data_IF_953513977097
#
_entry.id   IF_953513977097
#
_cell.length_a   1.000
_cell.length_b   1.000
_cell.length_c   1.000
_cell.angle_alpha   90.00
_cell.angle_beta   90.00
_cell.angle_gamma   90.00
#
_symmetry.space_group_name_H-M   'P 1'
#
loop_
_entity.id
_entity.type
_entity.pdbx_description
1 polymer ?
#
# COMPACT_ATOMS: atom_id res chain seq x y z
N UNK A 1 2.90 -5.26 -10.29
CA UNK A 1 2.58 -5.68 -9.04
C UNK A 1 2.92 -5.39 -7.95
N UNK A 2 2.43 -5.56 -6.81
CA UNK A 2 2.10 -4.45 -5.42
C UNK A 2 2.55 -5.38 -4.51
N UNK A 3 2.81 -5.01 -3.55
CA UNK A 3 2.81 -5.50 -1.89
C UNK A 3 3.04 -4.02 -0.66
N UNK A 4 2.19 -4.08 -0.22
CA UNK A 4 1.45 -2.94 0.77
C UNK A 4 1.49 -3.49 2.38
N UNK A 5 2.04 -3.29 3.42
CA UNK A 5 1.80 -3.52 4.94
C UNK A 5 1.37 -2.73 5.95
N UNK A 6 1.11 -2.80 7.15
CA UNK A 6 1.17 -2.67 8.26
C UNK A 6 1.92 -3.07 9.10
N UNK A 7 2.62 -2.24 10.18
CA UNK A 7 3.62 -2.90 10.78
C UNK A 7 3.37 -1.65 12.28
N UNK A 8 3.43 -2.34 13.46
CA UNK A 8 3.34 -1.60 14.82
C UNK A 8 4.46 -2.26 15.64
N UNK A 9 5.42 -1.28 16.36
CA UNK A 9 6.39 -1.30 16.93
C UNK A 9 5.70 -0.27 18.50
N UNK A 10 6.38 0.62 18.70
CA UNK A 10 6.38 1.59 19.20
C UNK A 10 5.51 2.49 18.29
N UNK A 11 5.85 2.64 17.67
CA UNK A 11 5.08 3.89 16.40
C UNK A 11 4.63 3.19 15.67
N UNK A 12 3.46 3.38 14.31
CA UNK A 12 3.04 2.61 13.18
C UNK A 12 3.72 3.09 12.37
N UNK A 13 3.96 2.01 11.49
CA UNK A 13 4.05 1.74 9.97
C UNK A 13 3.77 1.55 8.75
N UNK A 14 3.34 2.66 8.16
CA UNK A 14 2.92 2.20 6.67
C UNK A 14 3.75 2.28 5.63
N UNK A 15 3.67 1.42 4.38
CA UNK A 15 3.82 1.46 3.16
C UNK A 15 4.32 0.28 2.53
N UNK A 16 4.89 0.69 1.21
CA UNK A 16 4.26 -0.98 0.27
C UNK A 16 6.16 -0.73 -0.57
N UNK A 17 5.85 -2.10 -1.53
CA UNK A 17 6.89 -1.74 -2.56
C UNK A 17 5.69 -1.31 -3.89
N UNK A 18 6.15 -0.95 -4.98
CA UNK A 18 5.74 -0.91 -6.37
C UNK A 18 6.34 -1.59 -7.28
N UNK A 19 6.17 -2.56 -7.90
CA UNK A 19 6.46 -3.22 -8.83
C UNK A 19 6.09 -2.95 -10.03
N UNK A 20 7.05 -2.72 -10.88
CA UNK A 20 6.39 -2.59 -11.97
C UNK A 20 7.48 -2.35 -13.55
N UNK A 21 7.44 -2.36 -14.38
CA UNK A 21 8.72 -2.24 -15.40
C UNK A 21 8.84 -1.13 -15.74
N UNK A 22 8.32 -0.09 -15.37
CA UNK A 22 9.11 1.39 -15.67
C UNK A 22 8.58 2.49 -14.83
N UNK A 23 9.22 3.61 -14.49
CA UNK A 23 8.85 4.96 -13.49
C UNK A 23 8.19 5.79 -14.43
N UNK A 24 7.34 6.09 -13.43
CA UNK A 24 6.64 7.14 -14.65
C UNK A 24 7.14 8.96 -14.10
N UNK A 25 8.15 8.52 -13.46
CA UNK A 25 8.97 9.66 -13.06
C UNK A 25 8.34 10.16 -11.12
N UNK A 26 8.70 9.02 -10.92
CA UNK A 26 8.12 9.20 -9.13
C UNK A 26 8.78 10.58 -8.45
N UNK A 27 7.82 11.16 -7.48
CA UNK A 27 8.16 12.04 -6.84
C UNK A 27 7.68 11.98 -5.44
N UNK A 28 8.62 12.00 -4.43
CA UNK A 28 7.98 12.62 -2.91
C UNK A 28 7.28 13.90 -3.40
N UNK A 29 6.13 13.85 -2.96
CA UNK A 29 5.32 14.85 -3.31
C UNK A 29 4.11 15.06 -1.75
N UNK A 30 4.40 16.51 -1.15
CA UNK A 30 4.02 16.77 0.48
C UNK A 30 2.95 18.35 -0.10
N UNK A 31 1.61 17.61 0.14
CA UNK A 31 0.45 18.26 0.35
C UNK A 31 0.31 19.31 1.27
N UNK A 32 0.80 20.47 1.58
CA UNK A 32 0.44 21.09 2.78
C UNK A 32 -1.27 21.39 2.63
N UNK A 33 -1.61 21.76 4.36
CA UNK A 33 -3.16 21.85 4.51
C UNK A 33 -4.09 23.20 3.57
N UNK A 34 -3.51 23.87 3.20
CA UNK A 34 -4.16 24.70 2.04
C UNK A 34 -4.07 24.68 0.75
N UNK A 35 -3.21 23.38 0.28
CA UNK A 35 -3.39 23.24 -1.26
C UNK A 35 -4.35 22.94 -1.68
N UNK A 36 -5.00 23.46 -2.75
CA UNK A 36 -6.43 23.45 -3.24
C UNK A 36 -6.50 22.13 -4.30
N UNK A 37 -7.34 21.07 -3.72
CA UNK A 37 -7.44 19.83 -4.39
C UNK A 37 -8.94 20.29 -5.31
N UNK A 38 -9.03 20.08 -6.50
CA UNK A 38 -10.06 20.82 -7.66
C UNK A 38 -10.41 19.18 -8.10
N UNK A 39 -11.40 18.59 -7.11
CA UNK A 39 -12.12 17.21 -7.41
C UNK A 39 -12.63 17.01 -8.52
N UNK A 40 -12.66 16.14 -9.74
CA UNK A 40 -13.59 16.18 -11.42
C UNK A 40 -15.36 16.20 -10.31
N UNK A 41 -15.12 15.36 -9.70
CA UNK A 41 -17.07 15.27 -9.23
C UNK A 41 -17.06 15.87 -7.73
N UNK A 42 -16.38 15.84 -6.49
CA UNK A 42 -16.73 16.08 -5.53
C UNK A 42 -16.14 17.75 -5.08
N UNK A 43 -15.94 18.53 -6.01
CA UNK A 43 -15.76 20.04 -5.82
C UNK A 43 -14.41 20.44 -5.32
N UNK A 44 -13.95 21.34 -4.82
CA UNK A 44 -12.97 22.25 -4.14
C UNK A 44 -13.08 21.84 -3.01
N UNK A 45 -11.71 21.22 -2.41
CA UNK A 45 -11.55 21.38 -0.49
C UNK A 45 -10.59 21.99 -0.51
N UNK A 46 -10.15 23.33 -0.37
CA UNK A 46 -9.29 24.41 0.14
C UNK A 46 -8.81 24.19 1.35
N UNK A 47 -9.26 23.36 2.51
CA UNK A 47 -8.30 22.99 3.70
C UNK A 47 -8.51 22.10 4.21
N UNK A 48 -7.49 21.23 4.30
CA UNK A 48 -7.73 19.41 4.17
C UNK A 48 -5.90 19.33 5.26
N UNK A 49 -6.13 17.90 5.57
CA UNK A 49 -4.87 17.40 6.41
C UNK A 49 -3.67 17.31 5.34
N UNK A 50 -2.54 17.79 6.04
CA UNK A 50 -1.21 17.64 5.24
C UNK A 50 -1.15 16.34 5.02
N UNK A 51 -0.52 16.02 3.61
CA UNK A 51 0.09 14.93 2.98
C UNK A 51 1.26 14.34 2.47
N UNK A 52 1.65 13.12 2.93
CA UNK A 52 3.23 13.23 2.33
C UNK A 52 2.49 11.90 1.41
N UNK A 53 3.59 11.48 0.56
CA UNK A 53 3.59 10.43 -0.44
C UNK A 53 4.82 10.54 -1.34
N UNK A 54 4.44 8.96 -1.96
CA UNK A 54 5.16 8.82 -3.18
C UNK A 54 3.98 9.09 -4.43
N UNK A 55 4.24 9.68 -5.54
CA UNK A 55 3.64 10.34 -6.61
C UNK A 55 3.83 10.58 -7.54
N UNK A 56 3.25 10.14 -8.89
CA UNK A 56 3.64 10.65 -10.09
C UNK A 56 2.69 12.08 -10.25
N UNK A 57 3.34 13.29 -10.32
CA UNK A 57 2.93 14.91 -10.21
C UNK A 57 3.08 15.23 -11.58
N UNK A 58 1.30 15.33 -12.44
CA UNK A 58 0.91 15.52 -13.54
C UNK A 58 0.11 17.16 -13.34
N UNK A 59 0.71 18.50 -13.74
CA UNK A 59 0.52 19.26 -13.78
C UNK A 59 0.38 19.98 -12.57
N UNK A 60 1.01 19.94 -11.72
CA UNK A 60 0.98 19.66 -10.22
C UNK A 60 -0.24 19.22 -9.18
N UNK A 61 -1.08 18.12 -9.86
CA UNK A 61 -1.76 17.60 -9.13
C UNK A 61 -0.63 16.18 -8.70
N UNK A 62 -1.07 15.60 -7.63
CA UNK A 62 -0.32 14.52 -7.39
C UNK A 62 -0.83 13.36 -7.09
N UNK A 63 -0.84 12.45 -8.08
CA UNK A 63 -1.45 10.93 -8.21
C UNK A 63 -0.85 10.12 -7.30
N UNK A 64 -1.00 10.29 -6.09
CA UNK A 64 -0.82 9.41 -5.43
C UNK A 64 -0.58 7.65 -5.29
N UNK A 65 0.61 6.90 -5.02
CA UNK A 65 0.41 5.34 -5.24
C UNK A 65 0.49 5.19 -3.95
N UNK A 66 0.96 5.44 -2.69
CA UNK A 66 0.92 5.25 -1.37
C UNK A 66 1.14 6.78 -0.59
N UNK A 67 0.47 6.88 0.43
CA UNK A 67 0.79 8.32 1.48
C UNK A 67 0.52 7.66 2.86
N UNK A 68 0.79 9.22 3.53
CA UNK A 68 -0.31 8.96 4.73
C UNK A 68 -0.38 10.36 5.23
N UNK A 69 -1.52 10.73 6.58
CA UNK A 69 -1.46 12.33 6.15
C UNK A 69 -1.26 12.64 7.79
N UNK A 70 -0.90 13.63 8.14
CA UNK A 70 -0.38 14.49 9.29
C UNK A 70 -1.05 13.72 11.11
N UNK A 71 -2.44 12.94 10.64
CA UNK A 71 -3.07 12.67 11.54
C UNK A 71 -2.64 11.00 11.97
N UNK A 72 -1.60 10.05 11.12
CA UNK A 72 -1.32 9.30 10.83
C UNK A 72 -2.35 8.29 10.27
N UNK A 73 -3.14 8.23 9.31
CA UNK A 73 -3.55 7.40 8.14
C UNK A 73 -3.17 7.71 7.49
N UNK A 74 -2.40 6.08 6.99
CA UNK A 74 -2.28 5.65 5.73
C UNK A 74 -2.78 4.84 4.87
N UNK A 75 -2.41 5.24 2.94
CA UNK A 75 -3.05 4.67 1.99
C UNK A 75 -2.28 4.14 1.46
N UNK A 76 -2.53 3.34 0.42
CA UNK A 76 -2.37 2.64 -0.50
C UNK A 76 -3.14 2.31 -1.41
N UNK A 77 -2.95 2.04 -2.57
CA UNK A 77 -3.49 1.66 -4.25
C UNK A 77 -2.61 0.70 -5.11
N UNK A 78 -3.17 -0.34 -5.24
CA UNK A 78 -2.69 -1.61 -5.62
C UNK A 78 -3.07 -1.66 -6.98
N UNK A 79 -2.80 -2.65 -7.96
CA UNK A 79 -3.20 -3.05 -8.93
C UNK A 79 -3.75 -4.25 -8.90
N UNK A 80 -5.03 -3.89 -9.16
CA UNK A 80 -6.29 -5.19 -9.36
C UNK A 80 -7.12 -5.46 -10.38
N UNK A 81 -6.27 -5.85 -11.49
CA UNK A 81 -6.39 -5.81 -12.96
C UNK A 81 -7.21 -6.76 -13.46
N UNK A 82 -8.77 -6.76 -14.25
CA UNK A 82 -9.79 -7.81 -14.09
C UNK A 82 -10.65 -7.86 -13.01
N UNK A 83 -10.82 -7.39 -11.71
CA UNK A 83 -11.21 -7.58 -10.76
C UNK A 83 -12.27 -6.14 -10.42
N UNK A 84 -11.26 -5.02 -10.74
CA UNK A 84 -11.87 -3.33 -10.87
C UNK A 84 -13.22 -2.97 -11.29
N UNK A 85 -13.76 -2.91 -11.01
CA UNK A 85 -15.04 -2.29 -11.68
C UNK A 85 -15.24 -0.50 -11.01
N UNK A 86 -15.86 0.50 -11.81
CA UNK A 86 -15.94 1.70 -10.94
C UNK A 86 -17.58 1.85 -11.81
N UNK A 87 -18.42 3.01 -11.02
CA UNK A 87 -19.89 2.97 -12.04
C UNK A 87 -19.32 4.35 -13.07
N UNK A 88 -20.27 4.20 -13.88
CA UNK A 88 -20.05 5.22 -14.99
C UNK A 88 -19.96 6.54 -14.39
N UNK A 89 -19.30 7.61 -14.65
CA UNK A 89 -19.25 9.15 -14.18
C UNK A 89 -20.68 10.04 -14.53
N UNK A 90 -21.32 9.78 -14.94
CA UNK A 90 -22.88 9.54 -15.45
C UNK A 90 -23.89 8.96 -14.63
N UNK A 91 -23.72 7.61 -14.05
CA UNK A 91 -24.77 7.40 -13.25
C UNK A 91 -25.03 8.05 -11.67
N UNK A 92 -26.35 8.32 -12.08
CA UNK A 92 -26.84 8.88 -10.84
C UNK A 92 -26.73 7.40 -9.67
N UNK A 93 -26.50 7.23 -8.83
CA UNK A 93 -26.66 6.41 -7.97
C UNK A 93 -27.46 6.36 -6.97
N UNK A 94 -28.98 5.53 -7.80
CA UNK A 94 -29.73 5.27 -7.63
C UNK A 94 -29.64 3.80 -7.13
N UNK A 95 -30.17 3.76 -5.61
CA UNK A 95 -30.59 2.04 -5.50
C UNK A 95 -31.80 1.93 -6.38
N UNK A 96 -32.01 0.35 -6.81
CA UNK A 96 -33.33 0.20 -7.38
C UNK A 96 -34.24 -0.15 -6.22
N UNK A 97 -33.81 -0.43 -4.88
CA UNK A 97 -34.73 -1.05 -3.89
C UNK A 97 -35.64 0.05 -3.21
N UNK A 98 -35.36 1.09 -3.41
CA UNK A 98 -36.08 2.47 -2.59
C UNK A 98 -35.21 2.70 -1.19
N UNK A 99 -34.24 2.06 -0.76
CA UNK A 99 -34.09 2.54 0.21
C UNK A 99 -32.62 3.86 0.58
N UNK A 100 -32.47 4.00 -0.63
CA UNK A 100 -31.47 5.58 -1.30
C UNK A 100 -32.05 6.74 -0.92
N UNK A 101 -31.83 6.98 0.21
CA UNK A 101 -32.56 8.65 1.15
C UNK A 101 -31.23 9.74 0.41
N UNK A 102 -29.95 9.06 0.50
CA UNK A 102 -28.41 9.90 0.78
C UNK A 102 -27.71 10.32 -0.71
N UNK A 103 -27.71 10.80 -1.49
CA UNK A 103 -26.98 11.27 -2.73
C UNK A 103 -25.86 10.95 -2.23
N UNK A 104 -24.67 10.26 -3.24
CA UNK A 104 -23.86 9.53 -2.96
C UNK A 104 -22.46 10.26 -3.30
N UNK A 105 -21.33 11.08 -2.95
CA UNK A 105 -20.16 11.81 -3.11
C UNK A 105 -19.53 11.05 -4.11
N UNK A 106 -19.66 11.20 -5.73
CA UNK A 106 -18.66 10.75 -6.65
C UNK A 106 -17.12 11.08 -6.30
N UNK A 107 -16.18 10.33 -6.72
CA UNK A 107 -14.91 10.45 -6.57
C UNK A 107 -14.21 9.40 -7.92
N UNK A 108 -13.45 10.16 -8.24
CA UNK A 108 -12.50 9.58 -9.22
C UNK A 108 -11.49 8.50 -8.80
N UNK A 109 -11.61 7.03 -9.20
CA UNK A 109 -10.18 6.45 -8.80
C UNK A 109 -8.94 6.67 -8.40
N UNK A 110 -8.30 7.39 -9.13
CA UNK A 110 -7.29 8.49 -9.20
C UNK A 110 -7.15 9.42 -7.68
N UNK A 111 -8.24 10.14 -7.57
CA UNK A 111 -8.36 10.95 -6.32
C UNK A 111 -8.35 9.95 -5.02
N UNK A 112 -9.02 8.88 -5.17
CA UNK A 112 -9.35 8.22 -3.65
C UNK A 112 -8.70 8.47 -2.52
N UNK A 113 -7.24 8.48 -2.74
CA UNK A 113 -6.13 8.45 -1.81
C UNK A 113 -5.99 9.84 -1.45
N UNK A 114 -5.70 11.01 -2.35
CA UNK A 114 -5.75 12.08 -1.42
C UNK A 114 -7.21 12.69 -0.88
N UNK A 115 -8.34 12.28 -1.34
CA UNK A 115 -9.53 13.10 -1.15
C UNK A 115 -10.04 11.85 0.89
N UNK A 116 -9.58 10.43 0.62
CA UNK A 116 -9.53 10.24 1.79
C UNK A 116 -8.77 10.70 3.26
N UNK A 117 -7.62 10.82 2.18
CA UNK A 117 -6.48 11.28 3.73
C UNK A 117 -6.84 12.63 4.14
N UNK A 118 -7.33 13.19 2.72
CA UNK A 118 -7.41 15.12 2.96
C UNK A 118 -9.02 14.93 4.34
N UNK A 119 -9.76 14.21 4.65
CA UNK A 119 -10.79 13.90 5.19
C UNK A 119 -10.85 13.22 6.51
N UNK A 120 -10.38 12.45 6.51
CA UNK A 120 -10.06 11.38 7.61
C UNK A 120 -8.55 11.32 8.16
N UNK A 121 -9.00 11.40 9.44
CA UNK A 121 -7.77 11.06 10.59
C UNK A 121 -7.41 9.92 10.99
N UNK A 122 -8.67 8.70 11.08
CA UNK A 122 -8.53 7.71 11.62
C UNK A 122 -9.81 6.55 10.43
N UNK A 123 -8.79 5.53 10.26
CA UNK A 123 -9.80 4.23 9.67
C UNK A 123 -11.34 4.30 10.14
N UNK A 124 -12.00 4.65 11.25
CA UNK A 124 -12.91 4.17 11.77
C UNK A 124 -14.29 5.71 10.67
N UNK A 125 -12.86 6.97 10.58
CA UNK A 125 -13.51 8.07 9.40
C UNK A 125 -13.91 7.99 8.33
N UNK A 126 -12.73 6.79 7.63
CA UNK A 126 -12.86 6.28 6.57
C UNK A 126 -13.88 5.53 6.15
N UNK A 127 -14.29 4.64 7.26
CA UNK A 127 -15.32 3.85 7.31
C UNK A 127 -17.00 4.31 6.93
N UNK A 128 -17.03 5.62 7.61
CA UNK A 128 -17.65 6.29 7.50
C UNK A 128 -18.34 6.66 6.24
N UNK A 129 -17.01 7.54 5.61
CA UNK A 129 -17.23 8.32 4.53
C UNK A 129 -16.90 7.12 3.68
N UNK A 130 -16.91 5.81 3.48
CA UNK A 130 -16.95 5.02 2.62
C UNK A 130 -18.18 4.67 2.28
N UNK A 131 -19.10 4.60 3.39
CA UNK A 131 -20.63 4.74 3.01
C UNK A 131 -21.23 5.35 2.55
N UNK A 132 -20.83 6.82 1.84
CA UNK A 132 -21.56 7.50 1.09
C UNK A 132 -20.95 8.28 -0.26
N UNK A 133 -19.70 7.16 -0.64
CA UNK A 133 -19.29 7.81 -1.85
C UNK A 133 -19.91 6.73 -2.67
N UNK A 134 -19.40 7.03 -3.90
CA UNK A 134 -19.27 6.32 -5.19
C UNK A 134 -17.93 6.32 -6.05
N UNK A 135 -17.05 5.70 -6.00
CA UNK A 135 -15.98 5.38 -7.38
C UNK A 135 -16.68 4.93 -8.48
N UNK A 136 -16.27 6.04 -9.53
CA UNK A 136 -16.32 6.42 -10.24
C UNK A 136 -15.12 6.20 -12.03
N UNK A 137 -15.48 6.10 -12.96
CA UNK A 137 -14.27 5.36 -14.12
C UNK A 137 -14.01 6.51 -14.75
N UNK A 138 -13.47 7.59 -13.93
CA UNK A 138 -13.54 8.87 -14.82
C UNK A 138 -12.33 8.73 -14.68
N UNK A 139 -11.69 8.88 -15.96
CA UNK A 139 -9.43 8.57 -16.14
C UNK A 139 -9.21 10.23 -15.78
N UNK A 140 -7.69 9.84 -15.15
CA UNK A 140 -7.19 11.54 -15.42
C UNK A 140 -7.12 12.59 -16.51
N UNK A 141 -6.39 11.64 -17.58
CA UNK A 141 -6.24 12.12 -18.52
C UNK A 141 -6.24 11.32 -19.58
N UNK A 142 -6.46 11.46 -21.19
CA UNK A 142 -6.20 10.51 -22.41
C UNK A 142 -4.73 9.69 -22.40
N UNK A 143 -3.96 10.14 -21.88
CA UNK A 143 -2.65 9.40 -21.52
C UNK A 143 -2.47 8.42 -20.12
N UNK A 144 -3.54 8.94 -19.44
CA UNK A 144 -3.24 8.15 -17.81
C UNK A 144 -5.01 7.71 -17.68
N UNK A 145 -4.94 6.48 -18.48
CA UNK A 145 -6.89 6.24 -18.06
C UNK A 145 -7.07 5.77 -17.37
N UNK A 146 -8.08 5.26 -16.61
CA UNK A 146 -8.75 4.82 -15.45
C UNK A 146 -7.73 3.63 -15.10
N UNK A 147 -7.16 3.46 -13.93
CA UNK A 147 -6.47 2.16 -13.09
C UNK A 147 -7.62 1.41 -12.87
N UNK A 148 -6.91 -0.15 -12.67
CA UNK A 148 -7.78 -0.59 -11.78
C UNK A 148 -7.05 -1.19 -10.64
N UNK A 149 -7.66 -0.57 -9.46
CA UNK A 149 -6.96 -0.51 -8.21
C UNK A 149 -8.29 -1.26 -7.59
N UNK A 150 -7.73 -1.72 -6.12
CA UNK A 150 -7.95 -1.63 -4.94
C UNK A 150 -7.05 -1.12 -4.03
N UNK A 151 -7.70 -1.12 -2.42
CA UNK A 151 -6.90 0.00 -1.78
C UNK A 151 -6.78 -0.55 -0.13
N UNK A 152 -5.60 -0.57 0.40
CA UNK A 152 -5.14 -1.04 1.59
C UNK A 152 -5.27 0.54 2.54
N UNK A 153 -6.17 0.67 3.77
CA UNK A 153 -6.27 1.68 4.58
C UNK A 153 -5.86 1.69 6.03
N UNK A 154 -4.70 2.01 6.67
CA UNK A 154 -4.20 1.87 7.94
C UNK A 154 -4.16 2.90 8.80
N UNK A 155 -4.45 2.88 10.21
CA UNK A 155 -4.39 3.75 10.99
C UNK A 155 -3.39 2.64 12.11
N UNK A 156 -3.11 3.43 13.59
CA UNK A 156 -2.56 2.42 14.54
C UNK A 156 -3.30 1.22 14.90
N UNK A 157 -4.76 1.64 14.88
CA UNK A 157 -5.88 1.00 15.26
C UNK A 157 -6.56 -0.29 14.97
N UNK A 158 -6.45 0.16 13.69
CA UNK A 158 -6.93 -0.57 12.20
C UNK A 158 -6.59 -1.02 11.37
N UNK A 159 -6.82 -1.76 10.21
CA UNK A 159 -6.54 -1.99 9.10
C UNK A 159 -7.72 -2.57 8.06
N UNK A 160 -7.80 -1.85 7.08
CA UNK A 160 -9.36 -2.32 5.87
C UNK A 160 -8.74 -2.29 4.59
N UNK A 161 -9.42 -3.23 3.83
CA UNK A 161 -9.38 -3.27 2.44
C UNK A 161 -10.42 -2.63 1.52
N UNK A 162 -10.30 -2.17 0.91
CA UNK A 162 -11.17 -1.45 0.09
C UNK A 162 -11.46 -2.12 -1.48
N UNK A 163 -12.27 -2.62 -2.23
CA UNK A 163 -12.66 -3.47 -3.12
C UNK A 163 -13.83 -2.72 -4.26
N UNK A 164 -13.57 -2.19 -4.90
CA UNK A 164 -15.13 -1.89 -6.03
C UNK A 164 -14.45 -2.87 -7.53
N UNK A 165 -15.69 -3.82 -7.37
CA UNK A 165 -15.96 -4.67 -8.11
C UNK A 165 -17.43 -4.49 -8.72
N UNK A 166 -17.77 -5.45 -9.78
CA UNK A 166 -19.12 -5.73 -10.64
C UNK A 166 -20.20 -5.65 -9.70
N UNK A 167 -19.89 -6.33 -8.57
CA UNK A 167 -21.19 -6.31 -7.54
C UNK A 167 -21.58 -5.57 -6.51
N UNK A 168 -20.30 -4.20 -6.75
CA UNK A 168 -20.51 -3.33 -5.66
C UNK A 168 -19.16 -2.63 -5.30
N UNK A 169 -18.87 -1.58 -4.14
CA UNK A 169 -17.71 -1.76 -3.18
C UNK A 169 -17.82 -2.45 -1.91
N UNK A 170 -17.05 -3.25 -1.69
CA UNK A 170 -16.60 -4.05 -0.75
C UNK A 170 -15.58 -3.19 0.70
N UNK A 171 -15.98 -3.57 1.49
CA UNK A 171 -14.94 -2.84 2.60
C UNK A 171 -14.69 -4.11 3.71
N UNK A 172 -13.63 -4.73 3.98
CA UNK A 172 -13.16 -5.59 4.90
C UNK A 172 -11.99 -5.20 5.88
N UNK A 173 -12.61 -5.77 7.06
CA UNK A 173 -11.53 -6.02 7.79
C UNK A 173 -9.83 -6.43 7.77
N UNK A 174 -9.07 -5.66 7.96
CA UNK A 174 -7.62 -6.72 7.36
C UNK A 174 -6.87 -7.15 8.37
N UNK A 175 -7.23 -8.03 9.55
CA UNK A 175 -6.13 -8.35 10.76
C UNK A 175 -4.88 -8.48 10.47
N UNK A 176 -4.51 -8.94 9.05
CA UNK A 176 -3.05 -9.54 9.20
C UNK A 176 -2.37 -7.82 8.51
N UNK A 177 -2.69 -7.15 8.01
CA UNK A 177 -2.39 -5.65 7.87
C UNK A 177 -1.00 -5.83 6.38
N UNK A 178 -1.95 -6.67 5.64
CA UNK A 178 -1.17 -6.94 4.21
C UNK A 178 -2.04 -6.94 3.37
N UNK A 179 -1.80 -6.10 1.82
CA UNK A 179 -2.42 -6.52 0.71
C UNK A 179 -1.03 -6.48 -0.71
N UNK A 180 -1.90 -7.10 -1.31
CA UNK A 180 -0.85 -7.49 -2.65
C UNK A 180 -1.77 -7.05 -3.71
N UNK A 181 -2.14 -8.36 -4.75
CA UNK A 181 -3.03 -7.81 -6.36
C UNK A 181 -3.79 -8.79 -6.31
N UNK A 182 -4.55 -9.65 -7.42
CA UNK A 182 -5.03 -10.46 -7.38
C UNK A 182 -4.84 -11.54 -6.72
N UNK A 183 -5.75 -13.06 -6.34
CA UNK A 183 -7.15 -12.37 -6.22
C UNK A 183 -7.82 -11.29 -5.06
N UNK A 184 -9.33 -11.77 -5.42
CA UNK A 184 -9.80 -10.62 -3.91
C UNK A 184 -9.65 -10.89 -2.97
N UNK A 185 -9.42 -9.73 -2.07
CA UNK A 185 -9.06 -10.20 -0.37
C UNK A 185 -9.52 -11.37 0.41
N UNK A 186 -10.85 -11.31 0.32
CA UNK A 186 -11.46 -12.83 1.51
C UNK A 186 -10.47 -14.54 1.06
N UNK A 187 -10.06 -14.49 -0.42
CA UNK A 187 -9.19 -15.18 -1.01
C UNK A 187 -7.90 -15.55 -0.04
N UNK A 188 -7.28 -14.23 -0.24
CA UNK A 188 -5.73 -14.06 0.45
C UNK A 188 -6.26 -14.27 1.56
N UNK A 189 -6.94 -13.96 2.15
CA UNK A 189 -7.16 -14.53 3.76
C UNK A 189 -7.74 -16.00 3.93
N UNK A 190 -8.29 -16.62 2.98
CA UNK A 190 -8.68 -17.92 3.07
C UNK A 190 -7.60 -18.52 2.90
N UNK A 191 -6.74 -18.77 1.71
CA UNK A 191 -5.40 -19.27 1.42
C UNK A 191 -4.19 -19.39 2.78
N UNK A 192 -4.75 -18.67 3.26
CA UNK A 192 -3.60 -18.38 5.02
C UNK A 192 -4.28 -19.94 5.40
N UNK A 193 -5.01 -20.68 5.51
CA UNK A 193 -5.02 -22.07 5.87
C UNK A 193 -4.64 -23.00 5.58
N UNK A 194 -4.06 -22.79 4.52
CA UNK A 194 -3.49 -23.93 3.86
C UNK A 194 -1.51 -23.87 5.04
N UNK A 195 -1.22 -22.42 5.31
CA UNK A 195 0.11 -22.10 5.80
C UNK A 195 0.07 -22.10 7.33
N UNK A 196 -1.66 -22.63 8.19
CA UNK A 196 -1.39 -22.91 9.45
C UNK A 196 -0.57 -23.63 10.40
N UNK A 197 0.35 -24.71 9.51
CA UNK A 197 1.33 -25.24 10.37
C UNK A 197 2.61 -24.43 10.45
N UNK A 198 2.94 -23.10 9.77
CA UNK A 198 4.16 -22.31 9.88
C UNK A 198 4.82 -22.01 11.38
N UNK A 199 5.87 -22.06 11.30
CA UNK A 199 6.22 -21.73 12.32
C UNK A 199 7.49 -21.22 11.93
N UNK A 200 7.66 -19.98 14.01
CA UNK A 200 9.32 -19.71 13.74
C UNK A 200 10.13 -21.05 14.55
N UNK A 201 9.09 -21.83 15.01
CA UNK A 201 10.28 -22.99 15.63
C UNK A 201 10.52 -24.27 15.23
N UNK A 202 11.37 -24.86 15.39
CA UNK A 202 11.74 -26.01 14.82
C UNK A 202 10.64 -27.31 14.74
N UNK A 203 10.18 -27.78 13.79
CA UNK A 203 9.32 -29.06 13.91
C UNK A 203 9.39 -29.75 14.87
N UNK A 204 8.57 -30.34 15.14
CA UNK A 204 8.85 -32.42 15.98
C UNK A 204 8.53 -32.83 14.70
N UNK A 205 9.27 -34.31 14.83
CA UNK A 205 9.07 -34.82 14.23
C UNK A 205 7.62 -35.86 14.26
N UNK A 206 6.15 -35.53 13.29
CA UNK A 206 4.98 -35.77 13.39
C UNK A 206 4.65 -37.05 12.30
N UNK A 207 5.54 -37.63 11.66
CA UNK A 207 5.45 -38.02 10.23
C UNK A 207 4.93 -39.46 10.10
N UNK A 208 5.49 -40.31 10.95
CA UNK A 208 4.65 -41.35 11.72
C UNK A 208 5.50 -42.12 12.59
N UNK A 209 4.65 -43.31 13.22
CA UNK A 209 5.08 -43.91 14.08
C UNK A 209 6.39 -44.59 13.79
N UNK A 210 7.45 -44.68 14.41
CA UNK A 210 8.55 -45.54 14.19
C UNK A 210 9.57 -45.38 13.36
N UNK A 211 8.92 -43.53 12.55
CA UNK A 211 10.17 -43.31 11.42
C UNK A 211 10.87 -42.25 12.21
N UNK A 212 11.98 -42.82 12.37
CA UNK A 212 12.97 -40.92 13.29
C UNK A 212 13.60 -40.08 12.09
N UNK A 213 12.96 -39.32 12.14
CA UNK A 213 13.47 -37.92 11.50
C UNK A 213 14.08 -36.93 12.49
N UNK A 214 14.75 -36.68 11.90
CA UNK A 214 15.63 -35.03 12.37
C UNK A 214 15.79 -33.98 11.87
N UNK A 215 15.78 -32.75 12.32
CA UNK A 215 16.02 -31.35 11.92
C UNK A 215 17.40 -31.18 11.37
N UNK A 216 17.46 -31.30 10.05
CA UNK A 216 18.70 -31.15 9.30
C UNK A 216 19.56 -29.45 9.91
N UNK A 217 18.72 -28.72 9.99
CA UNK A 217 18.59 -26.99 9.96
C UNK A 217 17.85 -26.52 10.77
N UNK A 218 17.90 -25.22 10.76
CA UNK A 218 17.45 -24.46 11.36
C UNK A 218 16.30 -23.30 10.25
N UNK A 219 15.41 -22.74 11.12
CA UNK A 219 14.47 -22.37 9.87
C UNK A 219 13.19 -23.63 9.73
N UNK A 220 13.48 -24.35 10.03
CA UNK A 220 12.35 -25.45 9.16
C UNK A 220 11.12 -25.69 9.89
N UNK A 221 10.43 -24.62 10.27
CA UNK A 221 9.09 -24.37 10.65
C UNK A 221 8.42 -23.35 9.58
N UNK A 222 9.46 -23.23 8.51
CA UNK A 222 9.11 -22.21 7.29
C UNK A 222 9.08 -22.96 6.37
N UNK A 223 9.39 -24.13 6.72
CA UNK A 223 8.85 -25.32 5.03
C UNK A 223 7.58 -25.25 4.43
N UNK A 224 7.01 -24.97 3.52
CA UNK A 224 6.24 -24.41 2.70
C UNK A 224 5.99 -23.34 2.66
N UNK A 225 6.45 -22.35 3.27
CA UNK A 225 6.20 -20.77 3.11
C UNK A 225 6.85 -20.46 0.90
N UNK A 226 5.87 -19.53 0.61
CA UNK A 226 5.80 -19.58 -0.70
C UNK A 226 7.31 -18.34 -1.30
N UNK A 227 8.11 -19.04 -2.03
CA UNK A 227 8.67 -18.47 -2.35
C UNK A 227 9.07 -17.61 -4.17
N UNK A 228 7.76 -18.16 -4.67
CA UNK A 228 7.31 -17.23 -6.22
C UNK A 228 6.97 -15.65 -5.64
N UNK A 229 6.91 -15.05 -6.92
CA UNK A 229 6.52 -13.75 -6.93
C UNK A 229 5.20 -13.43 -7.39
N UNK A 230 4.03 -14.69 -7.04
CA UNK A 230 2.82 -14.38 -7.46
C UNK A 230 2.11 -13.51 -6.12
N UNK A 231 1.01 -12.83 -6.78
CA UNK A 231 0.47 -12.21 -5.64
C UNK A 231 0.37 -13.02 -4.12
N UNK A 232 -0.50 -14.19 -4.06
CA UNK A 232 -0.83 -15.18 -3.23
C UNK A 232 0.45 -15.37 -2.62
N UNK A 233 1.19 -15.75 -3.27
CA UNK A 233 2.77 -16.40 -2.56
C UNK A 233 2.84 -15.25 -1.80
N UNK A 234 3.41 -13.90 -2.22
CA UNK A 234 4.01 -12.46 -1.40
C UNK A 234 2.73 -12.15 -0.32
N UNK A 235 1.57 -12.66 -0.76
CA UNK A 235 0.59 -12.16 0.12
C UNK A 235 1.10 -12.73 1.38
N UNK A 236 0.78 -14.60 1.83
CA UNK A 236 0.91 -15.16 2.53
C UNK A 236 2.65 -15.32 2.79
N UNK A 237 3.79 -14.66 2.51
CA UNK A 237 5.36 -14.42 2.82
C UNK A 237 5.45 -13.11 3.62
N UNK A 238 4.63 -12.14 2.70
CA UNK A 238 4.60 -11.03 4.13
C UNK A 238 4.15 -10.68 5.25
N UNK A 239 2.67 -11.92 5.23
CA UNK A 239 1.72 -11.98 6.36
C UNK A 239 2.31 -12.68 7.32
N UNK A 240 3.03 -13.90 7.05
CA UNK A 240 3.63 -14.90 8.20
C UNK A 240 5.51 -13.80 8.70
N UNK A 241 5.95 -13.28 7.36
CA UNK A 241 6.96 -12.31 7.77
C UNK A 241 7.01 -11.32 8.69
N UNK A 242 6.03 -10.63 8.73
CA UNK A 242 5.54 -9.48 9.29
C UNK A 242 5.10 -9.98 10.79
N UNK A 243 3.92 -11.08 10.38
CA UNK A 243 3.65 -11.10 12.12
C UNK A 243 4.39 -12.11 13.45
N UNK A 244 5.78 -12.53 12.39
CA UNK A 244 6.62 -13.08 13.51
C UNK A 244 7.78 -12.49 13.35
N UNK A 245 8.10 -11.39 12.76
CA UNK A 245 9.44 -10.28 12.98
C UNK A 245 9.10 -9.36 14.66
N UNK A 246 10.18 -9.13 14.75
CA UNK A 246 10.47 -8.54 15.86
C UNK A 246 11.71 -7.60 15.80
N UNK A 247 11.29 -6.33 16.35
CA UNK A 247 12.04 -5.03 15.97
C UNK A 247 11.92 -4.27 17.76
N UNK A 248 12.92 -3.55 18.09
CA UNK A 248 13.31 -2.88 19.27
C UNK A 248 12.11 -1.33 18.93
N UNK A 249 12.10 -0.85 20.15
CA UNK A 249 11.55 0.23 20.22
C UNK A 249 12.10 1.11 19.36
N UNK A 250 13.04 1.64 18.87
CA UNK A 250 13.83 2.31 18.19
C UNK A 250 12.95 2.65 16.76
N UNK A 251 13.33 3.90 16.46
CA UNK A 251 12.65 4.37 15.04
C UNK A 251 13.22 3.53 14.08
N UNK A 252 14.76 3.88 14.53
CA UNK A 252 15.88 3.25 13.21
C UNK A 252 15.55 1.79 12.71
N UNK A 253 15.74 0.75 14.03
CA UNK A 253 15.26 -0.81 14.25
C UNK A 253 13.95 -0.77 13.32
N UNK A 254 13.07 -0.11 13.99
CA UNK A 254 11.70 -0.31 13.26
C UNK A 254 11.34 0.06 11.73
N UNK A 255 12.23 0.79 11.31
CA UNK A 255 12.08 1.37 9.99
C UNK A 255 13.31 0.42 8.95
N UNK A 256 14.59 -0.18 9.67
CA UNK A 256 15.01 -1.13 9.17
C UNK A 256 14.04 -2.90 9.40
N UNK A 257 13.64 -3.12 10.55
CA UNK A 257 12.75 -4.04 10.21
C UNK A 257 12.29 -4.23 9.37
N UNK A 258 11.23 -2.93 9.03
CA UNK A 258 9.86 -2.85 8.17
C UNK A 258 10.41 -3.03 6.73
N UNK A 259 11.66 -2.64 6.40
CA UNK A 259 12.27 -2.59 4.79
C UNK A 259 12.79 -4.53 4.60
N UNK A 260 13.15 -4.83 5.70
CA UNK A 260 13.44 -6.79 5.92
C UNK A 260 12.02 -6.85 5.50
N UNK A 261 10.68 -6.34 5.97
CA UNK A 261 9.52 -7.51 5.76
C UNK A 261 9.17 -6.87 4.54
N UNK A 262 8.97 -6.18 3.94
CA UNK A 262 8.97 -5.83 2.25
C UNK A 262 10.10 -6.13 1.52
N UNK A 263 10.95 -6.20 1.62
CA UNK A 263 12.10 -6.75 1.25
C UNK A 263 12.43 -8.66 0.92
N UNK A 264 11.48 -8.86 1.85
CA UNK A 264 11.24 -10.29 1.27
C UNK A 264 10.69 -11.26 0.40
N UNK A 265 10.01 -9.43 -0.26
CA UNK A 265 8.88 -10.04 -1.54
C UNK A 265 9.44 -9.07 -2.57
N UNK A 266 10.98 -8.64 -3.04
CA UNK A 266 11.15 -7.69 -3.63
C UNK A 266 11.86 -8.10 -5.01
N UNK A 267 11.31 -8.01 -5.94
CA UNK A 267 11.31 -8.31 -7.29
C UNK A 267 12.42 -8.14 -8.12
N UNK A 268 13.30 -9.07 -7.92
CA UNK A 268 14.82 -9.03 -8.68
C UNK A 268 14.43 -8.88 -10.70
N UNK A 269 15.02 -7.87 -11.42
CA UNK A 269 14.98 -8.07 -12.77
C UNK A 269 15.24 -9.40 -13.21
N UNK A 270 14.75 -10.07 -14.12
CA UNK A 270 14.90 -11.25 -14.84
C UNK A 270 13.65 -12.14 -14.62
N UNK A 271 13.10 -12.02 -13.34
CA UNK A 271 12.16 -13.01 -12.59
C UNK A 271 11.00 -13.07 -12.90
N UNK A 272 10.35 -11.88 -13.06
CA UNK A 272 9.46 -11.67 -13.55
C UNK A 272 9.24 -10.72 -14.84
N UNK A 273 8.96 -11.41 -15.72
CA UNK A 273 9.03 -11.14 -17.69
C UNK A 273 7.76 -10.68 -18.16
N UNK A 274 7.12 -9.70 -18.21
CA UNK A 274 6.39 -8.97 -18.94
C UNK A 274 6.11 -9.06 -20.13
N UNK A 275 6.93 -8.86 -21.17
CA UNK A 275 6.82 -9.24 -22.37
C UNK A 275 8.42 -9.44 -22.74
N UNK A 276 8.32 -9.87 -24.03
CA UNK A 276 9.81 -10.45 -24.33
C UNK A 276 11.14 -8.99 -24.06
N UNK A 277 11.89 -9.24 -22.75
CA UNK A 277 13.34 -8.34 -22.62
C UNK A 277 12.87 -7.48 -21.79
N UNK A 278 11.42 -7.15 -20.94
CA UNK A 278 10.55 -6.49 -20.08
C UNK A 278 10.31 -6.71 -18.85
N UNK A 279 10.39 -6.69 -17.89
CA UNK A 279 10.99 -7.28 -16.29
C UNK A 279 9.99 -6.81 -15.37
N UNK A 280 9.33 -7.04 -14.47
CA UNK A 280 8.38 -6.26 -13.26
C UNK A 280 10.28 -6.59 -12.63
N UNK A 281 9.96 -4.97 -11.64
CA UNK A 281 10.99 -5.27 -10.46
C UNK A 281 10.14 -4.06 -9.77
N UNK A 282 10.97 -4.17 -8.80
CA UNK A 282 10.40 -3.17 -7.34
C UNK A 282 11.17 -1.75 -7.41
N UNK A 283 10.63 -1.04 -8.02
CA UNK A 283 10.85 0.19 -8.65
C UNK A 283 11.25 1.22 -7.00
N UNK A 284 10.46 1.15 -6.20
CA UNK A 284 10.87 1.71 -4.81
C UNK A 284 10.26 0.48 -3.83
N UNK A 285 10.80 0.72 -2.81
CA UNK A 285 10.44 0.20 -1.11
C UNK A 285 9.76 1.76 0.00
N UNK A 286 8.54 1.87 0.36
CA UNK A 286 8.41 2.74 0.71
C UNK A 286 8.41 2.39 2.48
N UNK A 287 8.75 3.03 3.35
CA UNK A 287 8.41 3.17 5.05
C UNK A 287 7.47 4.08 5.25
N UNK A 288 6.62 4.85 5.88
CA UNK A 288 6.32 5.99 6.53
C UNK A 288 6.17 5.44 8.29
N UNK A 289 6.69 6.20 9.02
CA UNK A 289 6.65 6.77 10.67
C UNK A 289 5.37 7.65 10.55
N UNK A 290 4.24 6.91 10.36
CA UNK A 290 2.48 7.62 10.56
C UNK A 290 2.57 8.73 11.69
N UNK A 291 3.31 7.97 13.06
CA UNK A 291 3.13 9.09 14.57
C UNK A 291 3.63 9.95 14.20
N UNK A 292 4.76 9.98 13.38
CA UNK A 292 6.00 11.27 13.06
C UNK A 292 5.43 12.42 11.99
N UNK A 293 4.89 11.27 11.29
CA UNK A 293 5.04 11.87 9.41
C UNK A 293 5.91 12.09 8.84
N UNK A 294 7.01 11.17 8.93
CA UNK A 294 8.34 10.95 8.09
C UNK A 294 7.73 10.03 7.05
N UNK A 295 8.11 9.67 5.81
CA UNK A 295 8.05 9.38 4.84
C UNK A 295 9.60 8.97 4.22
N UNK A 296 10.06 7.32 4.45
CA UNK A 296 11.14 6.74 4.25
C UNK A 296 11.38 5.87 3.01
N UNK A 297 12.12 6.10 2.01
CA UNK A 297 12.17 5.20 1.09
C UNK A 297 13.37 4.38 0.21
N UNK A 298 13.69 3.57 -0.10
CA UNK A 298 14.75 2.77 -0.98
C UNK A 298 13.78 2.69 -2.87
N UNK A 299 15.39 2.60 -3.25
CA UNK A 299 15.05 2.52 -4.72
C UNK A 299 15.83 0.96 -5.06
N UNK A 300 15.71 0.37 -6.77
CA UNK A 300 15.89 -0.99 -6.94
C UNK A 300 17.24 -0.34 -7.58
N UNK A 301 17.82 0.79 -7.57
CA UNK A 301 19.03 0.96 -7.93
C UNK A 301 20.04 1.85 -6.13
N UNK A 302 19.26 1.65 -5.67
CA UNK A 302 19.84 2.63 -4.18
C UNK A 302 19.27 2.09 -3.08
N UNK A 303 19.75 1.30 -2.82
CA UNK A 303 19.47 0.51 -1.52
C UNK A 303 19.79 1.53 0.08
N UNK A 304 20.35 2.90 -0.55
CA UNK A 304 20.05 3.28 0.99
C UNK A 304 19.05 4.26 1.32
N UNK A 305 18.70 4.30 2.76
CA UNK A 305 16.86 4.77 3.23
C UNK A 305 17.57 5.98 3.21
N UNK A 306 16.52 6.48 2.13
CA UNK A 306 16.28 7.75 2.40
C UNK A 306 14.54 8.93 3.06
N UNK A 307 14.58 10.17 3.23
CA UNK A 307 13.47 10.16 4.47
C UNK A 307 13.57 11.98 3.60
N UNK A 308 12.14 11.83 3.84
CA UNK A 308 11.61 13.40 4.10
C UNK A 308 10.59 13.38 5.24
N UNK A 309 10.60 14.72 6.11
CA UNK A 309 9.75 14.60 7.23
C UNK A 309 9.16 15.67 6.89
N UNK A 310 7.45 15.71 6.63
CA UNK A 310 6.62 16.63 6.36
C UNK A 310 6.98 17.55 7.06
N UNK A 311 6.76 17.43 8.84
CA UNK A 311 6.88 18.62 9.74
C UNK A 311 8.56 19.37 9.70
N UNK A 312 8.67 19.59 8.84
CA UNK A 312 10.06 20.03 8.34
C UNK A 312 9.84 21.30 7.05
N UNK A 313 8.46 20.71 6.92
CA UNK A 313 7.67 21.71 5.73
C UNK A 313 6.85 23.09 6.23
N UNK A 314 6.73 23.69 5.41
CA UNK A 314 5.98 24.89 5.58
C UNK A 314 4.31 24.25 5.45
N UNK A 315 3.49 23.47 6.03
CA UNK A 315 2.20 22.50 6.15
C UNK A 315 1.08 23.97 5.70
N UNK A 316 1.46 25.19 6.26
CA UNK A 316 0.09 25.83 5.88
C UNK A 316 0.19 27.06 4.60
N UNK A 317 1.82 26.45 3.78
CA UNK A 317 1.32 26.87 2.12
C UNK A 317 0.23 26.75 1.29
N UNK A 318 0.15 26.74 -0.05
CA UNK A 318 -0.69 26.15 -0.90
C UNK A 318 0.02 25.70 -2.01
N UNK A 319 1.32 25.71 -2.41
CA UNK A 319 1.98 25.18 -3.27
C UNK A 319 2.04 23.65 -2.78
N UNK A 320 2.21 22.75 -3.98
CA UNK A 320 2.85 21.34 -3.38
C UNK A 320 4.69 21.50 -3.23
N UNK A 321 5.23 20.90 -2.42
CA UNK A 321 6.42 20.52 -2.58
C UNK A 321 6.69 19.21 -2.94
N UNK A 322 8.01 19.08 -3.49
CA UNK A 322 8.20 18.00 -4.07
C UNK A 322 9.39 17.95 -4.25
N UNK A 323 10.14 16.40 -4.01
CA UNK A 323 11.39 16.19 -4.35
C UNK A 323 11.74 15.12 -4.95
N UNK A 324 12.09 14.91 -6.10
CA UNK A 324 13.17 14.19 -6.82
C UNK A 324 13.43 12.64 -6.21
N UNK A 325 12.95 11.52 -6.81
CA UNK A 325 13.39 10.34 -5.72
C UNK A 325 14.80 10.21 -6.54
N UNK A 326 15.37 9.94 -5.24
CA UNK A 326 17.25 9.36 -5.56
C UNK A 326 17.42 8.07 -6.19
N UNK A 327 17.54 7.98 -7.09
CA UNK A 327 17.61 6.86 -7.73
C UNK A 327 19.34 6.18 -7.70
N UNK A 328 20.37 6.80 -7.64
CA UNK A 328 21.47 6.50 -8.05
C UNK A 328 22.21 6.28 -6.48
N UNK A 329 22.50 4.90 -6.55
CA UNK A 329 23.09 4.00 -5.02
C UNK A 329 24.41 4.52 -5.17
N UNK A 330 25.40 4.76 -3.66
CA UNK A 330 26.47 4.91 -3.44
C UNK A 330 27.21 4.16 -2.13
N UNK A 331 28.14 3.21 -3.33
CA UNK A 331 29.20 2.27 -2.40
C UNK A 331 29.94 3.02 -1.31
N UNK A 332 29.77 2.85 -0.24
CA UNK A 332 30.79 3.64 1.06
C UNK A 332 31.95 2.50 1.17
N UNK A 333 33.22 3.12 0.27
CA UNK A 333 34.44 2.42 0.38
C UNK A 333 34.97 2.92 2.46
N UNK A 334 35.24 1.75 3.23
CA UNK A 334 35.98 1.72 4.04
C UNK A 334 37.72 1.75 4.21
N UNK A 335 38.36 1.46 3.24
CA UNK A 335 39.78 1.83 2.59
C UNK A 335 39.63 3.22 2.04
#
# INVERSE_FOLDING_TARGET
>A
MCTAAAYKTKDFYFGRTLDYEFSYGDEIAVTPRNYVFDFRHAGKLENHYAIIGMAHVAGDYPLYYDAINEKGLGMAGLNFVGNAAYAAADENGSCEDGTCGIAKTKVAQFEFIPWILSLCATVADAKEKLNRILLVDTPFSSQLPVAQLHWIIADKNECIVVESMADGMHVYDNPVGVLTNNPPFPYQMAALNNYRGLSTKQPENTFAPGVELSAYSRGMGGLGLPGDLSSQSRFVRVAFTKQNSKSDDSENASVSQFFHILGSVDQQRGLCEVTEGKYEITLYTSCCNCDKGIYYYTTYDNSQITAVDMNREKLDEKLLIRYPVITEGKICWQN
#
